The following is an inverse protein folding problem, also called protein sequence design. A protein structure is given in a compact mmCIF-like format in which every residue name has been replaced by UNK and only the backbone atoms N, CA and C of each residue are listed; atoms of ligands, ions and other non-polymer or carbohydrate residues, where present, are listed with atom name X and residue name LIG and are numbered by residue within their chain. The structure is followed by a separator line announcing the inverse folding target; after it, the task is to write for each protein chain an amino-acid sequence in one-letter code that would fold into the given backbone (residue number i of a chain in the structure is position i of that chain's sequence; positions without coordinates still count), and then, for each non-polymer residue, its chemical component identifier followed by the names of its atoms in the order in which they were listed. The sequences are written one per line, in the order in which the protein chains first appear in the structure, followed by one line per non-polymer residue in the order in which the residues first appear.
data_IF_913257823887
#
_entry.id   IF_913257823887
#
_cell.length_a   1.000
_cell.length_b   1.000
_cell.length_c   1.000
_cell.angle_alpha   90.00
_cell.angle_beta   90.00
_cell.angle_gamma   90.00
#
_symmetry.space_group_name_H-M   'P 1'
#
loop_
_entity.id
_entity.type
_entity.pdbx_description
1 polymer ?
#
# COMPACT_ATOMS: atom_id res chain seq x y z
N UNK A 1 -14.55 32.42 11.17
CA UNK A 1 -13.00 31.52 10.88
C UNK A 1 -13.31 30.28 11.55
N UNK A 2 -13.55 28.81 11.34
CA UNK A 2 -13.79 27.90 11.77
C UNK A 2 -12.50 27.29 12.25
N UNK A 3 -12.34 26.36 13.20
CA UNK A 3 -11.42 26.04 13.85
C UNK A 3 -11.67 24.54 13.20
N UNK A 4 -10.33 23.69 12.86
CA UNK A 4 -10.81 22.15 12.46
C UNK A 4 -9.93 21.22 13.05
N UNK A 5 -10.15 20.84 14.29
CA UNK A 5 -9.55 19.98 15.02
C UNK A 5 -9.00 18.91 14.01
N UNK A 6 -7.47 18.28 14.33
CA UNK A 6 -6.89 17.26 13.40
C UNK A 6 -5.48 17.07 14.06
N UNK A 7 -5.63 15.00 13.77
CA UNK A 7 -4.74 14.66 14.22
C UNK A 7 -3.91 14.11 12.97
N UNK A 8 -2.50 14.30 13.16
CA UNK A 8 -1.50 14.41 11.96
C UNK A 8 -0.89 12.47 12.01
N UNK A 9 -0.78 11.99 11.12
CA UNK A 9 -0.20 10.60 11.33
C UNK A 9 0.74 10.11 10.28
N UNK A 10 1.95 9.55 10.42
CA UNK A 10 2.79 9.16 9.54
C UNK A 10 2.53 7.31 10.13
N UNK A 11 2.39 6.42 8.70
CA UNK A 11 2.99 5.10 8.68
C UNK A 11 3.87 4.66 7.64
N UNK A 12 4.68 4.54 7.39
CA UNK A 12 5.87 3.36 6.68
C UNK A 12 6.27 5.22 5.82
N UNK A 13 6.27 6.22 6.45
CA UNK A 13 6.38 7.31 5.58
C UNK A 13 5.18 7.87 4.33
N UNK A 14 4.29 7.37 4.99
CA UNK A 14 2.61 7.82 4.52
C UNK A 14 2.06 8.46 5.59
N UNK A 15 2.09 9.65 4.98
CA UNK A 15 1.33 10.70 6.26
C UNK A 15 0.08 11.33 6.13
N UNK A 16 -0.75 11.31 7.10
CA UNK A 16 -2.14 11.71 7.20
C UNK A 16 -3.07 12.42 7.51
N UNK A 17 -3.57 13.27 7.68
CA UNK A 17 -3.99 14.86 8.08
C UNK A 17 -5.53 13.85 8.69
N UNK A 18 -6.22 13.65 9.60
CA UNK A 18 -7.01 13.25 10.07
C UNK A 18 -7.85 13.70 10.99
N UNK A 19 -9.46 13.41 10.88
CA UNK A 19 -10.12 14.66 11.10
C UNK A 19 -11.12 13.60 11.45
N UNK A 20 -11.60 13.93 13.07
CA UNK A 20 -12.57 12.83 14.11
C UNK A 20 -13.90 13.40 13.84
N UNK A 21 -15.34 12.36 12.64
CA UNK A 21 -16.22 13.06 12.87
C UNK A 21 -17.38 12.21 13.71
N UNK A 22 -16.94 11.18 14.46
CA UNK A 22 -17.20 9.86 14.99
C UNK A 22 -18.95 10.67 15.83
N UNK A 23 -18.25 12.15 16.48
CA UNK A 23 -19.77 12.37 17.38
C UNK A 23 -20.35 13.01 16.79
N UNK A 24 -19.66 14.49 15.67
CA UNK A 24 -20.64 15.33 15.37
C UNK A 24 -20.12 15.45 13.83
N UNK A 25 -20.92 15.95 12.98
CA UNK A 25 -20.46 16.40 11.31
C UNK A 25 -19.45 17.48 11.36
N UNK A 26 -18.01 17.53 11.39
CA UNK A 26 -17.24 18.89 11.38
C UNK A 26 -17.73 19.65 9.55
N UNK A 27 -18.05 18.75 8.92
CA UNK A 27 -17.52 19.09 7.68
C UNK A 27 -19.21 18.92 6.60
N UNK A 28 -19.66 19.59 6.20
CA UNK A 28 -20.84 19.18 4.97
C UNK A 28 -19.78 18.03 3.90
N UNK A 29 -21.18 17.32 3.11
CA UNK A 29 -20.08 16.09 2.39
C UNK A 29 -19.09 17.03 1.13
N UNK A 30 -19.97 17.98 0.76
CA UNK A 30 -18.68 18.67 -0.24
C UNK A 30 -17.61 19.04 0.03
N UNK A 31 -17.95 19.94 1.59
CA UNK A 31 -16.80 20.47 2.03
C UNK A 31 -15.69 19.68 2.29
N UNK A 32 -15.67 18.17 2.76
CA UNK A 32 -14.89 17.93 2.49
C UNK A 32 -13.82 17.15 2.11
N UNK A 33 -13.96 17.20 0.40
CA UNK A 33 -12.92 17.20 -0.47
C UNK A 33 -12.45 18.57 -0.94
N UNK A 34 -12.97 19.48 -0.26
CA UNK A 34 -12.30 21.03 -0.22
C UNK A 34 -11.24 21.35 0.68
N UNK A 35 -11.46 20.83 1.68
CA UNK A 35 -10.57 20.71 3.03
C UNK A 35 -9.24 19.61 3.13
N UNK A 36 -9.79 18.77 2.03
CA UNK A 36 -8.53 17.83 1.48
C UNK A 36 -7.27 18.67 0.89
N UNK A 37 -7.67 19.27 0.21
CA UNK A 37 -6.63 20.66 -0.95
C UNK A 37 -5.89 21.26 0.69
N UNK A 38 -6.57 21.52 1.72
CA UNK A 38 -5.55 22.28 2.72
C UNK A 38 -4.87 21.33 3.83
N UNK A 39 -5.68 20.11 3.91
CA UNK A 39 -4.90 19.15 4.66
C UNK A 39 -3.43 18.60 3.84
N UNK A 40 -3.91 18.60 2.45
CA UNK A 40 -2.58 17.65 1.55
C UNK A 40 -1.50 18.54 1.47
N UNK A 41 -1.63 20.53 0.80
CA UNK A 41 -0.86 21.14 1.04
C UNK A 41 0.21 21.44 1.63
N UNK A 42 1.40 21.04 1.11
CA UNK A 42 2.65 21.22 1.88
C UNK A 42 2.94 22.75 2.17
N UNK A 43 2.64 23.88 1.51
CA UNK A 43 3.08 25.05 1.60
C UNK A 43 2.31 26.03 2.60
N UNK A 44 0.93 25.88 1.81
CA UNK A 44 -0.16 26.68 3.04
C UNK A 44 -1.21 25.98 3.66
N UNK A 45 -1.06 24.83 3.61
CA UNK A 45 -1.64 23.76 4.73
C UNK A 45 -0.84 22.86 5.75
N UNK A 46 -1.93 22.07 5.98
CA UNK A 46 -0.76 21.25 7.17
C UNK A 46 -0.19 20.50 6.42
N UNK A 47 -0.17 19.55 5.05
CA UNK A 47 0.93 19.06 4.71
C UNK A 47 0.66 17.65 4.89
N UNK A 48 -0.24 16.89 4.20
CA UNK A 48 -0.23 15.10 3.87
C UNK A 48 -0.51 14.39 2.54
N UNK A 49 -0.09 13.35 2.67
CA UNK A 49 -0.37 12.42 1.24
C UNK A 49 -1.57 12.41 0.92
N UNK A 50 -2.28 12.06 2.12
CA UNK A 50 -4.17 11.57 2.02
C UNK A 50 -4.76 12.68 3.17
N UNK A 51 -5.89 12.75 3.24
CA UNK A 51 -6.91 13.24 3.90
C UNK A 51 -7.35 12.32 4.53
N UNK A 52 -8.04 12.15 5.82
CA UNK A 52 -8.81 10.62 6.45
C UNK A 52 -9.72 11.29 6.88
N UNK A 53 -11.00 11.26 6.71
CA UNK A 53 -12.11 11.45 7.94
C UNK A 53 -12.65 9.64 8.62
N UNK A 54 -12.91 10.16 10.16
CA UNK A 54 -13.40 8.26 10.36
C UNK A 54 -14.60 8.98 11.11
N UNK A 55 -15.94 8.33 10.58
CA UNK A 55 -17.60 8.72 10.66
C UNK A 55 -17.91 7.45 11.60
N UNK A 56 -19.21 8.03 12.62
CA UNK A 56 -19.99 6.54 12.79
C UNK A 56 -20.97 6.15 11.81
N UNK A 57 -20.94 4.86 11.84
CA UNK A 57 -21.45 3.83 10.44
C UNK A 57 -23.19 3.91 11.11
N UNK A 58 -23.66 5.09 10.43
CA UNK A 58 -25.37 5.05 10.87
C UNK A 58 -25.71 5.53 9.51
N UNK A 59 -27.19 5.19 9.42
CA UNK A 59 -27.84 4.93 8.33
C UNK A 59 -28.06 6.85 7.83
N UNK A 60 -28.01 7.69 8.85
CA UNK A 60 -27.90 9.38 8.51
C UNK A 60 -26.95 9.89 8.01
N UNK A 61 -25.88 8.86 8.00
CA UNK A 61 -24.04 9.08 7.65
C UNK A 61 -24.32 8.87 6.03
N UNK A 62 -25.13 7.22 6.00
CA UNK A 62 -24.81 6.79 4.41
C UNK A 62 -25.98 7.70 3.78
N UNK A 63 -27.22 7.90 4.20
CA UNK A 63 -27.67 9.37 3.63
C UNK A 63 -27.44 9.75 2.87
N UNK A 64 -26.56 10.67 4.00
CA UNK A 64 -26.04 11.99 3.79
C UNK A 64 -24.64 12.07 2.77
N UNK A 65 -23.78 11.23 2.45
CA UNK A 65 -22.72 11.07 1.70
C UNK A 65 -23.56 10.69 0.36
N UNK A 66 -24.47 9.44 0.14
CA UNK A 66 -25.34 8.86 -1.23
C UNK A 66 -26.32 10.28 -1.68
N UNK A 67 -26.77 11.07 -0.77
CA UNK A 67 -27.46 12.45 -1.21
C UNK A 67 -26.54 13.48 -2.23
N UNK A 68 -25.19 13.30 -1.84
CA UNK A 68 -24.28 14.64 -2.26
C UNK A 68 -23.54 13.76 -3.55
N UNK A 69 -23.29 12.31 -3.23
CA UNK A 69 -21.71 11.72 -3.74
C UNK A 69 -22.72 10.85 -4.92
N UNK A 70 -23.82 9.99 -4.89
CA UNK A 70 -24.68 9.34 -5.46
C UNK A 70 -23.85 7.82 -5.55
N UNK A 71 -23.34 7.62 -4.72
CA UNK A 71 -21.83 6.40 -4.69
C UNK A 71 -23.45 5.02 -4.95
N UNK A 72 -24.43 5.32 -4.58
CA UNK A 72 -24.80 3.94 -4.10
C UNK A 72 -26.72 3.89 -4.63
N UNK A 73 -27.01 3.62 -6.04
CA UNK A 73 -28.99 3.39 -6.20
C UNK A 73 -29.21 3.07 -5.21
N UNK A 74 -29.29 2.24 -4.28
CA UNK A 74 -29.71 1.62 -3.35
C UNK A 74 -28.47 1.35 -1.94
N UNK A 75 -28.61 1.65 -0.37
CA UNK A 75 -27.86 2.40 0.01
C UNK A 75 -27.54 0.38 0.58
N UNK A 76 -26.26 0.68 1.10
CA UNK A 76 -25.44 -0.88 1.14
C UNK A 76 -26.09 -1.02 2.62
N UNK A 77 -26.18 -2.38 3.10
CA UNK A 77 -26.37 -2.73 4.37
C UNK A 77 -25.06 -3.02 5.32
N UNK A 78 -25.09 -1.97 5.68
CA UNK A 78 -23.50 -2.18 6.50
C UNK A 78 -24.13 -1.92 8.44
N UNK A 79 -25.09 -2.64 8.67
CA UNK A 79 -25.47 -2.46 10.33
C UNK A 79 -24.25 -3.19 10.84
N UNK A 80 -23.40 -4.23 10.67
CA UNK A 80 -22.19 -4.50 11.47
C UNK A 80 -21.04 -3.52 11.96
N UNK A 81 -21.34 -3.15 11.07
CA UNK A 81 -20.19 -1.93 11.00
C UNK A 81 -20.43 -0.69 12.12
N UNK A 82 -19.45 -0.37 12.90
CA UNK A 82 -19.13 0.88 13.87
C UNK A 82 -18.90 1.99 13.23
N UNK A 83 -17.62 1.89 12.04
CA UNK A 83 -17.34 3.20 11.35
C UNK A 83 -16.76 3.09 10.12
N UNK A 84 -17.52 4.16 9.15
CA UNK A 84 -17.05 4.63 7.82
C UNK A 84 -15.50 4.80 8.10
N UNK A 85 -14.74 4.53 7.15
CA UNK A 85 -13.41 5.07 6.71
C UNK A 85 -13.02 5.69 5.16
N UNK A 86 -13.30 6.97 5.31
CA UNK A 86 -12.71 8.01 4.02
C UNK A 86 -11.63 8.32 3.68
N UNK A 87 -11.26 8.32 2.75
CA UNK A 87 -10.21 8.98 2.03
C UNK A 87 -10.21 9.85 0.90
N UNK A 88 -9.56 10.99 1.46
CA UNK A 88 -9.60 11.80 0.54
C UNK A 88 -8.36 12.31 -0.21
N UNK A 89 -8.29 12.46 -1.64
CA UNK A 89 -6.84 12.79 -2.52
C UNK A 89 -6.46 14.01 -2.19
N UNK A 90 -5.35 14.77 -2.88
CA UNK A 90 -4.98 15.67 -2.60
C UNK A 90 -6.01 16.99 -3.55
N UNK A 91 -7.04 16.48 -4.36
CA UNK A 91 -7.93 16.91 -5.26
C UNK A 91 -9.05 17.37 -5.10
N UNK A 92 -9.19 16.38 -3.76
CA UNK A 92 -11.13 16.29 -3.22
C UNK A 92 -11.24 15.06 -3.95
N UNK A 93 -11.01 14.81 -4.62
CA UNK A 93 -11.58 13.23 -5.07
C UNK A 93 -11.47 12.17 -3.64
N UNK A 94 -12.50 11.08 -3.67
CA UNK A 94 -12.06 9.90 -2.83
C UNK A 94 -11.65 9.02 -3.29
N UNK A 95 -10.79 8.59 -2.27
CA UNK A 95 -10.07 7.18 -2.83
C UNK A 95 -10.57 5.70 -1.71
N UNK A 96 -10.55 4.69 -2.43
CA UNK A 96 -11.11 3.57 -1.87
C UNK A 96 -10.42 2.91 -0.89
N UNK A 97 -9.82 2.72 -0.52
CA UNK A 97 -9.04 2.27 1.09
C UNK A 97 -7.52 2.81 0.91
N UNK A 98 -6.91 2.72 2.12
CA UNK A 98 -5.46 2.44 2.60
C UNK A 98 -4.84 1.88 4.03
N UNK A 99 -4.35 0.45 3.49
CA UNK A 99 -3.74 0.19 4.46
C UNK A 99 -3.15 0.45 5.85
N UNK A 100 -2.03 1.51 5.46
CA UNK A 100 -1.59 2.44 6.41
C UNK A 100 -2.36 3.22 7.27
N UNK A 101 -3.21 4.16 6.26
CA UNK A 101 -4.22 4.86 6.63
C UNK A 101 -5.28 4.29 7.80
N UNK A 102 -5.43 2.96 7.49
CA UNK A 102 -6.62 2.24 8.49
C UNK A 102 -6.05 2.12 9.63
N UNK A 103 -4.55 1.55 10.00
CA UNK A 103 -3.60 1.60 11.01
C UNK A 103 -3.50 2.40 11.61
N UNK A 104 -3.50 3.77 10.67
CA UNK A 104 -3.71 5.05 11.71
C UNK A 104 -4.53 4.87 12.19
N UNK A 105 -5.72 5.24 11.60
CA UNK A 105 -7.41 5.53 12.44
C UNK A 105 -7.46 4.00 13.37
N UNK A 106 -6.98 3.16 13.54
CA UNK A 106 -7.03 2.30 14.65
C UNK A 106 -6.70 2.70 15.54
N UNK A 107 -4.63 3.38 15.63
CA UNK A 107 -4.73 3.63 16.56
C UNK A 107 -4.98 5.02 17.16
N UNK A 108 -5.60 5.66 16.17
CA UNK A 108 -7.05 7.55 16.74
C UNK A 108 -8.01 6.85 17.81
N UNK A 109 -8.54 5.87 16.82
CA UNK A 109 -9.90 5.28 17.89
C UNK A 109 -9.28 4.67 18.95
N UNK A 110 -8.19 3.90 19.45
CA UNK A 110 -7.40 3.05 20.64
C UNK A 110 -7.28 4.54 20.91
N UNK A 111 -6.43 5.19 21.15
CA UNK A 111 -6.19 6.18 21.94
C UNK A 111 -6.99 7.54 22.10
N UNK A 112 -8.21 7.94 21.46
CA UNK A 112 -9.38 8.36 21.53
C UNK A 112 -10.14 8.09 22.37
N UNK A 113 -10.70 6.55 22.02
CA UNK A 113 -12.08 6.10 22.46
C UNK A 113 -11.42 4.84 23.39
N UNK A 114 -10.93 4.32 23.84
CA UNK A 114 -9.97 3.35 24.15
C UNK A 114 -10.77 1.56 23.74
N UNK A 115 -10.70 1.74 21.81
CA UNK A 115 -11.36 1.13 21.67
C UNK A 115 -10.21 -0.40 21.03
N UNK A 116 -10.11 -1.27 21.26
CA UNK A 116 -8.79 -2.25 20.87
C UNK A 116 -9.27 -3.03 19.54
N UNK A 117 -10.34 -2.70 19.31
CA UNK A 117 -11.21 -3.83 17.78
C UNK A 117 -12.67 -2.85 17.75
N UNK A 118 -12.58 -2.79 16.39
CA UNK A 118 -13.70 -2.26 15.46
C UNK A 118 -14.01 -2.75 14.16
N UNK A 119 -15.30 -2.65 13.63
CA UNK A 119 -15.60 -2.80 12.21
C UNK A 119 -15.65 -1.46 11.50
N UNK A 120 -14.80 -1.35 10.95
CA UNK A 120 -15.17 -0.41 9.49
C UNK A 120 -15.32 -0.59 8.28
N UNK A 121 -16.10 0.30 7.92
CA UNK A 121 -16.27 0.07 6.55
C UNK A 121 -15.13 1.56 5.54
N UNK A 122 -14.59 0.07 4.44
CA UNK A 122 -14.36 0.62 3.91
C UNK A 122 -14.16 0.80 2.54
N UNK A 123 -13.52 0.55 1.17
CA UNK A 123 -13.64 1.19 -0.51
C UNK A 123 -14.99 1.90 -0.72
N UNK A 124 -15.17 2.68 0.47
CA UNK A 124 -15.90 4.00 -0.43
C UNK A 124 -15.34 4.90 -1.72
N UNK A 125 -15.58 4.88 -3.41
CA UNK A 125 -16.92 4.77 -3.20
C UNK A 125 -17.45 3.49 -4.72
N UNK A 126 -17.10 2.64 -4.18
CA UNK A 126 -17.45 1.73 -4.59
C UNK A 126 -19.13 1.27 -4.46
N UNK A 127 -19.48 0.78 -5.35
CA UNK A 127 -21.14 0.45 -4.79
C UNK A 127 -21.25 -1.33 -4.39
N UNK A 128 -19.88 -1.62 -3.48
CA UNK A 128 -20.42 -2.87 -2.72
C UNK A 128 -19.15 -2.70 -1.63
N UNK A 129 -19.10 -1.36 -0.53
CA UNK A 129 -18.01 -1.35 0.41
C UNK A 129 -17.78 -2.61 1.41
N UNK A 130 -16.35 -2.48 1.53
CA UNK A 130 -16.63 -3.74 2.79
C UNK A 130 -16.22 -3.28 3.63
N UNK A 131 -16.62 -4.29 4.81
CA UNK A 131 -16.41 -4.63 6.01
C UNK A 131 -15.07 -4.94 6.67
N UNK A 132 -13.94 -4.56 7.41
CA UNK A 132 -13.23 -5.31 8.00
C UNK A 132 -13.34 -4.83 9.00
N UNK A 133 -12.44 -5.77 10.15
CA UNK A 133 -11.95 -6.09 11.19
C UNK A 133 -10.31 -4.58 11.58
N UNK A 134 -10.51 -3.52 12.23
CA UNK A 134 -9.19 -3.30 12.38
C UNK A 134 -8.77 -2.80 13.66
N UNK A 135 -7.86 -2.62 14.49
CA UNK A 135 -7.33 -2.70 15.69
C UNK A 135 -6.00 -2.23 16.12
N UNK A 136 -5.39 -2.05 17.41
CA UNK A 136 -5.02 -1.68 17.72
C UNK A 136 -4.43 -2.90 19.23
N UNK A 137 -2.85 -3.45 19.45
CA UNK A 137 -2.70 -3.77 20.57
C UNK A 137 -2.69 -3.37 21.79
N UNK A 138 -2.92 -3.88 22.85
CA UNK A 138 -2.87 -2.91 24.16
C UNK A 138 -1.73 -2.15 25.08
N UNK A 139 -0.78 -2.43 24.09
CA UNK A 139 0.15 -1.36 24.13
C UNK A 139 0.51 -0.26 23.56
N UNK A 140 -0.27 0.04 22.66
CA UNK A 140 -1.02 1.10 22.16
C UNK A 140 0.36 1.29 20.71
N UNK A 141 1.17 0.81 20.56
CA UNK A 141 2.42 0.71 19.81
C UNK A 141 1.91 0.03 18.14
N UNK A 142 1.26 -1.12 18.68
CA UNK A 142 1.21 -1.62 16.89
C UNK A 142 -0.41 -1.87 16.82
N UNK A 143 -0.53 -1.58 15.70
CA UNK A 143 -1.82 -1.41 15.38
C UNK A 143 -2.14 -2.37 13.62
N UNK A 144 -3.21 -2.84 13.30
CA UNK A 144 -3.84 -3.54 12.52
C UNK A 144 -4.97 -3.47 11.50
N UNK A 145 -4.83 -4.14 10.36
CA UNK A 145 -6.13 -3.97 9.31
C UNK A 145 -6.31 -5.88 9.09
N UNK A 146 -7.46 -5.91 9.21
CA UNK A 146 -7.76 -7.29 8.51
C UNK A 146 -8.41 -7.08 6.51
N UNK A 147 -6.67 -7.09 5.96
CA UNK A 147 -7.10 -7.13 4.52
C UNK A 147 -8.02 -7.92 3.88
N UNK A 148 -8.51 -9.49 4.87
CA UNK A 148 -9.33 -10.46 4.08
C UNK A 148 -8.22 -10.94 3.32
N UNK A 149 -8.25 -12.17 2.67
CA UNK A 149 -7.82 -13.11 1.65
C UNK A 149 -7.47 -12.74 0.57
N UNK A 150 -6.50 -12.69 0.20
CA UNK A 150 -5.94 -12.92 -1.12
C UNK A 150 -6.74 -13.35 -2.56
N UNK A 151 -7.18 -12.96 -3.41
CA UNK A 151 -7.66 -13.41 -4.69
C UNK A 151 -7.26 -13.97 -5.89
N UNK A 152 -7.94 -14.67 -6.53
CA UNK A 152 -7.10 -14.65 -8.36
C UNK A 152 -8.12 -13.37 -8.86
N UNK A 153 -7.01 -12.91 -9.91
CA UNK A 153 -7.97 -11.39 -10.54
C UNK A 153 -8.65 -12.71 -11.74
N UNK A 154 -9.66 -11.46 -11.97
CA UNK A 154 -10.95 -12.13 -12.63
C UNK A 154 -10.52 -12.67 -13.85
N UNK A 155 -11.60 -13.36 -14.31
CA UNK A 155 -11.03 -14.34 -15.61
C UNK A 155 -11.00 -13.14 -17.06
N UNK A 156 -11.55 -11.79 -16.86
CA UNK A 156 -11.69 -11.11 -17.78
C UNK A 156 -10.50 -10.40 -17.88
N UNK A 157 -9.50 -10.06 -17.29
CA UNK A 157 -8.21 -9.45 -16.94
C UNK A 157 -7.29 -10.88 -17.13
N UNK A 158 -7.75 -12.10 -16.97
CA UNK A 158 -6.95 -13.19 -17.71
C UNK A 158 -6.57 -13.68 -19.23
N UNK A 159 -5.73 -13.54 -19.58
CA UNK A 159 -5.30 -13.86 -20.86
C UNK A 159 -4.21 -15.12 -21.02
N UNK A 160 -4.88 -16.37 -20.87
CA UNK A 160 -4.06 -17.49 -20.88
C UNK A 160 -2.91 -17.48 -21.83
N UNK A 161 -2.31 -16.82 -22.82
CA UNK A 161 -1.66 -16.08 -23.87
C UNK A 161 -0.57 -15.19 -23.31
N UNK A 162 -0.81 -15.05 -22.27
CA UNK A 162 0.33 -13.77 -21.27
C UNK A 162 1.00 -14.67 -20.09
N UNK A 163 -0.52 -15.24 -19.24
CA UNK A 163 -0.28 -15.52 -18.40
C UNK A 163 -0.74 -17.05 -17.83
N UNK A 164 0.01 -17.37 -16.70
CA UNK A 164 -0.36 -18.77 -16.49
C UNK A 164 -1.13 -19.33 -15.25
N UNK A 165 -1.95 -20.53 -14.49
CA UNK A 165 -2.18 -20.69 -13.69
C UNK A 165 -0.36 -21.12 -12.69
N UNK A 166 -0.49 -20.45 -12.08
CA UNK A 166 0.59 -21.15 -11.06
C UNK A 166 0.29 -21.87 -10.23
N UNK A 167 -0.92 -21.45 -9.62
CA UNK A 167 -1.73 -22.04 -8.78
C UNK A 167 -3.35 -21.41 -9.17
N UNK A 168 -4.00 -22.41 -7.89
CA UNK A 168 -5.50 -21.95 -7.74
C UNK A 168 -6.01 -20.11 -7.70
N UNK A 169 -5.09 -19.51 -7.30
CA UNK A 169 -4.94 -17.43 -7.22
C UNK A 169 -3.91 -17.67 -7.90
N UNK A 170 -2.61 -17.62 -7.80
CA UNK A 170 -1.62 -16.89 -8.43
C UNK A 170 -1.58 -17.21 -9.81
N UNK A 171 -1.11 -16.10 -10.74
CA UNK A 171 -0.86 -16.24 -12.05
C UNK A 171 0.64 -15.83 -11.98
N UNK A 172 1.30 -16.45 -13.40
CA UNK A 172 2.51 -16.71 -13.18
C UNK A 172 3.06 -15.82 -14.88
N UNK A 173 3.55 -15.22 -14.59
CA UNK A 173 4.37 -14.54 -16.38
C UNK A 173 5.71 -15.13 -16.24
N UNK A 174 6.35 -15.52 -17.63
CA UNK A 174 7.69 -15.89 -17.57
C UNK A 174 8.49 -15.75 -18.21
N UNK A 175 8.18 -14.73 -19.27
CA UNK A 175 8.73 -13.76 -19.89
C UNK A 175 8.63 -12.44 -20.43
N UNK A 176 8.84 -11.67 -18.78
CA UNK A 176 8.56 -10.24 -19.19
C UNK A 176 9.53 -9.70 -19.22
N UNK A 177 9.48 -9.26 -20.53
CA UNK A 177 10.95 -8.35 -21.54
C UNK A 177 10.56 -7.24 -21.19
N UNK A 178 12.00 -6.62 -21.09
CA UNK A 178 11.75 -5.18 -20.80
C UNK A 178 13.06 -4.44 -21.46
N UNK A 179 12.44 -3.95 -22.90
CA UNK A 179 14.22 -3.14 -23.24
C UNK A 179 14.49 -1.69 -22.46
N UNK A 180 15.83 -1.51 -22.46
CA UNK A 180 16.66 -0.87 -22.46
C UNK A 180 17.01 0.17 -23.51
N UNK A 181 17.59 1.44 -23.22
CA UNK A 181 18.56 1.56 -24.23
C UNK A 181 19.98 1.50 -23.86
N UNK A 182 21.32 1.53 -24.58
CA UNK A 182 22.19 1.58 -24.73
C UNK A 182 22.68 2.36 -23.87
N UNK A 183 23.49 1.44 -22.94
CA UNK A 183 24.41 2.24 -21.78
C UNK A 183 23.21 1.91 -20.51
N UNK A 184 21.75 2.04 -20.66
CA UNK A 184 20.82 2.17 -19.21
C UNK A 184 21.39 1.15 -18.26
N UNK A 185 21.88 0.03 -18.56
CA UNK A 185 21.98 -0.66 -17.42
C UNK A 185 23.67 -1.10 -17.55
N UNK A 186 24.59 0.06 -17.94
CA UNK A 186 26.11 0.10 -17.15
C UNK A 186 25.94 1.23 -16.03
N UNK A 187 25.85 0.08 -14.88
CA UNK A 187 27.24 -0.41 -14.42
C UNK A 187 27.36 -1.77 -14.71
N UNK A 188 26.79 -2.55 -14.87
CA UNK A 188 26.04 -3.69 -14.25
C UNK A 188 25.44 -4.81 -15.65
N UNK A 189 25.56 -4.41 -16.42
CA UNK A 189 25.34 -5.27 -17.68
C UNK A 189 25.04 -4.09 -19.43
N UNK A 190 25.80 -5.12 -20.18
CA UNK A 190 26.11 -4.63 -21.20
C UNK A 190 24.38 -4.90 -22.49
N UNK A 191 23.78 -5.52 -21.76
CA UNK A 191 22.49 -5.97 -22.31
C UNK A 191 21.65 -5.17 -22.26
N UNK A 192 20.74 -4.75 -23.17
CA UNK A 192 19.82 -3.89 -23.36
C UNK A 192 18.29 -4.38 -23.62
N UNK A 193 18.20 -5.58 -22.92
CA UNK A 193 16.60 -6.14 -22.36
C UNK A 193 17.63 -7.31 -21.45
N UNK A 194 16.03 -6.86 -20.13
CA UNK A 194 15.63 -7.79 -19.20
C UNK A 194 15.14 -8.76 -19.11
N UNK A 195 15.04 -9.97 -19.08
CA UNK A 195 13.39 -10.60 -19.35
C UNK A 195 13.73 -11.02 -17.38
N UNK A 196 12.31 -11.09 -16.99
CA UNK A 196 11.92 -11.29 -15.61
C UNK A 196 10.81 -12.44 -15.83
N UNK A 197 10.58 -12.97 -14.50
CA UNK A 197 9.50 -13.73 -14.05
C UNK A 197 8.35 -12.73 -13.19
N UNK A 198 7.49 -13.01 -13.23
CA UNK A 198 6.29 -12.28 -12.26
C UNK A 198 5.26 -13.36 -12.24
N UNK A 199 4.61 -13.13 -10.55
CA UNK A 199 4.05 -13.65 -10.09
C UNK A 199 2.72 -12.69 -9.83
N UNK A 200 1.32 -12.45 -10.01
CA UNK A 200 0.19 -11.77 -9.98
C UNK A 200 -0.63 -12.47 -9.03
N UNK A 201 -1.24 -11.49 -7.79
CA UNK A 201 -2.11 -11.99 -7.19
C UNK A 201 -3.27 -10.51 -6.96
N UNK A 202 -4.23 -10.92 -6.92
CA UNK A 202 -5.12 -9.67 -6.08
C UNK A 202 -5.41 -9.08 -4.57
N UNK A 203 -5.23 -8.56 -3.87
CA UNK A 203 -4.76 -8.27 -2.35
C UNK A 203 -5.74 -6.74 -2.05
N UNK A 204 -6.65 -6.67 -2.70
CA UNK A 204 -7.77 -5.21 -2.89
C UNK A 204 -7.71 -4.61 -4.20
N UNK A 205 -6.25 -4.64 -4.64
CA UNK A 205 -5.69 -4.33 -6.24
C UNK A 205 -4.79 -5.41 -6.61
N UNK A 206 -4.91 -5.35 -7.91
CA UNK A 206 -3.35 -6.13 -8.70
C UNK A 206 -2.40 -5.76 -8.35
N UNK A 207 -1.29 -6.74 -8.09
CA UNK A 207 0.35 -6.68 -7.54
C UNK A 207 0.80 -7.81 -8.07
N UNK A 208 1.87 -7.06 -8.47
CA UNK A 208 2.89 -8.23 -9.56
C UNK A 208 4.26 -8.55 -8.65
N UNK A 209 4.49 -9.32 -8.28
CA UNK A 209 5.62 -9.75 -7.50
C UNK A 209 6.33 -10.09 -8.33
N UNK A 210 7.68 -9.67 -8.37
CA UNK A 210 9.02 -10.24 -8.81
C UNK A 210 10.39 -10.61 -7.91
N UNK A 211 10.53 -11.66 -7.85
CA UNK A 211 12.61 -11.89 -7.25
C UNK A 211 13.28 -12.20 -8.19
N UNK A 212 13.98 -11.19 -7.97
CA UNK A 212 15.54 -11.26 -8.53
C UNK A 212 16.31 -11.82 -8.50
N UNK A 213 16.16 -13.17 -8.52
CA UNK A 213 16.99 -14.11 -8.25
C UNK A 213 17.49 -15.03 -9.54
N UNK A 214 18.97 -15.52 -9.53
CA UNK A 214 20.03 -16.09 -10.56
C UNK A 214 19.13 -16.98 -11.93
N UNK A 215 18.35 -17.34 -11.91
CA UNK A 215 17.68 -18.44 -12.83
C UNK A 215 16.54 -17.18 -13.52
N UNK A 216 17.53 -16.95 -14.67
CA UNK A 216 17.28 -15.93 -16.03
C UNK A 216 17.03 -15.03 -16.23
N UNK A 217 18.02 -14.19 -14.82
CA UNK A 217 17.94 -12.86 -14.66
C UNK A 217 19.66 -12.51 -14.30
N UNK A 218 20.06 -11.25 -14.93
CA UNK A 218 21.06 -11.21 -15.24
C UNK A 218 22.17 -10.87 -13.88
N UNK A 219 23.34 -11.67 -14.22
CA UNK A 219 24.15 -11.99 -12.44
C UNK A 219 24.16 -10.13 -11.77
N UNK A 220 23.91 -10.16 -10.37
CA UNK A 220 24.34 -9.28 -9.83
C UNK A 220 22.79 -8.22 -9.44
N UNK A 221 21.74 -8.69 -10.16
CA UNK A 221 20.42 -7.50 -10.62
C UNK A 221 19.80 -7.56 -9.35
N UNK A 222 19.62 -8.31 -7.97
CA UNK A 222 19.65 -8.15 -6.71
C UNK A 222 20.05 -7.51 -6.21
N UNK A 223 21.13 -7.65 -6.54
CA UNK A 223 21.62 -6.44 -5.09
C UNK A 223 22.47 -4.97 -5.41
N UNK A 224 21.85 -4.69 -7.30
CA UNK A 224 21.69 -3.45 -7.78
C UNK A 224 20.31 -3.05 -7.05
N UNK A 225 18.93 -3.59 -7.35
CA UNK A 225 17.40 -3.46 -6.39
C UNK A 225 17.43 -3.05 -5.50
N UNK A 226 19.30 -3.89 -4.72
CA UNK A 226 18.46 -3.66 -2.70
C UNK A 226 20.43 -3.30 -2.73
N UNK A 227 20.98 -2.36 -2.97
CA UNK A 227 22.14 -1.82 -2.65
C UNK A 227 21.81 -1.15 -1.33
N UNK A 228 22.71 -1.44 -0.48
CA UNK A 228 22.92 -0.82 0.81
C UNK A 228 23.80 -0.27 0.76
N UNK A 229 23.83 1.17 1.35
CA UNK A 229 25.29 2.01 1.70
C UNK A 229 26.54 1.39 2.10
N UNK A 230 26.73 0.55 2.58
CA UNK A 230 27.56 -0.66 3.07
C UNK A 230 28.48 -1.75 1.96
N UNK A 231 27.04 -2.36 1.32
CA UNK A 231 27.52 -3.21 0.10
C UNK A 231 28.01 -2.46 -0.83
N UNK A 232 27.67 -1.24 -1.06
CA UNK A 232 28.08 -0.39 -2.40
C UNK A 232 29.38 0.22 -2.43
N UNK A 233 29.88 0.61 -1.14
CA UNK A 233 30.92 0.99 -0.69
C UNK A 233 32.18 -0.04 -1.26
N UNK A 234 31.95 -1.36 -1.70
CA UNK A 234 32.84 -2.30 -2.30
C UNK A 234 33.53 -3.13 -3.54
N UNK A 235 32.53 -2.44 -3.86
CA UNK A 235 32.33 -2.40 -5.15
C UNK A 235 33.28 -0.99 -6.40
N UNK A 236 33.82 0.48 -5.35
CA UNK A 236 34.82 0.98 -5.78
C UNK A 236 33.53 2.23 -6.76
N UNK A 237 32.21 1.73 -6.70
CA UNK A 237 31.59 2.87 -7.06
C UNK A 237 30.52 3.82 -6.05
N UNK A 238 30.54 5.19 -5.43
CA UNK A 238 30.06 6.01 -4.52
C UNK A 238 28.62 5.42 -4.35
N UNK A 239 28.11 4.62 -2.96
CA UNK A 239 27.28 4.00 -2.53
C UNK A 239 25.91 4.45 -3.30
N UNK A 240 25.80 5.90 -2.54
CA UNK A 240 24.71 6.83 -3.20
C UNK A 240 24.30 6.57 -4.59
N UNK A 241 25.14 6.66 -5.89
CA UNK A 241 24.50 6.01 -7.11
C UNK A 241 24.33 4.88 -7.14
N UNK A 242 24.60 3.83 -6.72
CA UNK A 242 24.19 2.56 -6.74
C UNK A 242 22.32 2.97 -6.12
N UNK A 243 22.46 3.21 -5.01
CA UNK A 243 20.93 3.53 -4.21
C UNK A 243 19.89 4.25 -5.48
N UNK A 244 20.72 5.12 -5.81
CA UNK A 244 19.82 6.45 -6.93
C UNK A 244 19.33 5.27 -7.93
N UNK A 245 20.86 4.10 -8.79
CA UNK A 245 20.53 3.70 -9.92
C UNK A 245 19.05 2.71 -9.32
N UNK A 246 19.41 1.86 -8.67
CA UNK A 246 18.45 0.99 -7.94
C UNK A 246 17.04 1.17 -7.87
N UNK A 247 16.76 2.83 -7.60
CA UNK A 247 15.62 3.71 -7.60
C UNK A 247 14.94 3.49 -9.12
N UNK A 248 15.85 4.33 -9.74
CA UNK A 248 15.94 4.67 -11.17
C UNK A 248 15.32 3.33 -11.92
N UNK A 249 16.08 2.08 -11.75
CA UNK A 249 15.23 0.98 -12.29
C UNK A 249 14.39 0.30 -11.75
N UNK A 250 13.38 0.47 -10.34
CA UNK A 250 12.50 0.30 -10.37
C UNK A 250 11.43 0.92 -11.00
N UNK A 251 11.79 2.28 -11.18
CA UNK A 251 10.51 3.17 -11.61
C UNK A 251 10.26 2.56 -13.14
N UNK A 252 11.65 2.76 -13.64
CA UNK A 252 11.94 2.04 -15.38
C UNK A 252 11.22 0.63 -15.67
N UNK A 253 11.18 0.00 -14.52
CA UNK A 253 10.93 -1.76 -14.71
C UNK A 253 8.86 -1.22 -14.72
N UNK A 254 8.59 -0.65 -13.50
CA UNK A 254 7.31 -0.77 -13.36
C UNK A 254 6.53 0.07 -14.24
N UNK A 255 7.40 1.77 -14.82
CA UNK A 255 6.48 1.96 -15.97
C UNK A 255 6.32 1.12 -17.32
N UNK A 256 7.45 0.11 -17.71
CA UNK A 256 7.76 -0.33 -18.76
C UNK A 256 6.40 -1.21 -18.33
N UNK A 257 6.38 -2.52 -17.95
CA UNK A 257 5.16 -3.38 -17.39
C UNK A 257 4.20 -2.66 -17.46
N UNK A 258 3.73 -1.80 -16.25
CA UNK A 258 1.96 -1.02 -16.93
C UNK A 258 2.17 -0.60 -18.13
N UNK A 259 3.27 0.18 -19.06
CA UNK A 259 2.76 0.03 -20.38
C UNK A 259 2.37 -0.88 -21.23
N UNK A 260 2.90 -1.94 -21.10
CA UNK A 260 2.95 -3.39 -21.61
C UNK A 260 1.78 -4.06 -21.25
N UNK A 261 1.46 -3.77 -20.01
CA UNK A 261 0.06 -4.60 -19.29
C UNK A 261 -1.35 -3.67 -19.71
N UNK A 262 -1.01 -2.53 -20.30
CA UNK A 262 -2.37 -1.68 -20.08
C UNK A 262 -3.95 -1.93 -20.64
N UNK A 263 -3.54 -2.27 -21.65
CA UNK A 263 -4.62 -3.52 -21.83
C UNK A 263 -5.23 -4.19 -21.28
N UNK A 264 -4.64 -4.89 -20.02
CA UNK A 264 -5.41 -5.72 -19.16
C UNK A 264 -5.15 -5.15 -17.96
N UNK A 265 -4.30 -4.38 -17.67
CA UNK A 265 -4.94 -3.47 -16.51
C UNK A 265 -4.89 -1.57 -16.90
N UNK A 266 -5.76 -1.40 -16.94
CA UNK A 266 -5.91 -0.01 -17.63
C UNK A 266 -5.66 1.32 -16.39
N UNK A 267 -5.89 1.07 -15.53
CA UNK A 267 -5.71 1.95 -13.94
C UNK A 267 -4.51 1.13 -14.02
N UNK A 268 -3.42 0.59 -14.06
CA UNK A 268 -2.28 0.01 -13.68
C UNK A 268 -2.35 -1.60 -13.07
N UNK A 269 -0.95 -1.38 -12.34
CA UNK A 269 -0.86 -2.44 -11.62
C UNK A 269 0.16 -2.26 -10.58
N UNK A 270 0.79 -2.48 -9.64
CA UNK A 270 1.54 -2.11 -8.68
C UNK A 270 2.51 -3.64 -8.80
N UNK A 271 4.26 -3.19 -8.74
CA UNK A 271 5.03 -3.80 -9.05
C UNK A 271 5.69 -4.16 -7.42
N UNK A 272 6.31 -4.64 -7.34
CA UNK A 272 6.82 -5.75 -6.21
C UNK A 272 8.24 -6.30 -6.08
N UNK A 273 9.19 -5.94 -6.37
CA UNK A 273 10.69 -6.52 -5.85
C UNK A 273 10.99 -7.21 -4.71
N UNK A 274 11.03 -8.35 -4.19
CA UNK A 274 10.91 -8.96 -3.23
C UNK A 274 12.27 -9.85 -3.14
N UNK A 275 12.77 -10.20 -2.05
CA UNK A 275 13.65 -11.05 -1.86
C UNK A 275 13.91 -11.47 -0.27
N UNK A 276 13.95 -12.87 -0.25
CA UNK A 276 14.29 -13.45 1.19
C UNK A 276 15.84 -13.21 1.88
N UNK A 277 15.36 -12.41 3.28
CA UNK A 277 17.18 -11.94 4.10
C UNK A 277 17.28 -13.10 4.83
N UNK A 278 16.05 -13.86 5.39
CA UNK A 278 16.14 -15.42 6.48
C UNK A 278 16.25 -15.95 5.61
N UNK A 279 17.41 -17.44 6.24
CA UNK A 279 17.48 -18.66 5.31
C UNK A 279 16.29 -19.48 5.28
N UNK A 280 15.88 -20.68 4.63
CA UNK A 280 14.98 -21.20 4.13
C UNK A 280 14.91 -21.95 5.73
N UNK A 281 13.50 -22.11 6.19
CA UNK A 281 12.96 -22.80 7.18
C UNK A 281 13.15 -21.74 8.66
N UNK A 282 13.44 -20.45 8.95
CA UNK A 282 13.89 -19.34 9.84
C UNK A 282 12.09 -19.12 9.39
N UNK A 283 12.18 -17.71 10.53
CA UNK A 283 11.08 -17.09 10.39
C UNK A 283 11.30 -16.29 9.24
N UNK A 284 10.29 -16.08 8.39
CA UNK A 284 9.96 -15.65 6.95
C UNK A 284 10.10 -13.55 7.35
N UNK A 285 11.75 -13.54 7.11
CA UNK A 285 11.91 -12.35 6.85
C UNK A 285 12.09 -11.99 5.13
N UNK A 286 11.36 -11.14 4.38
CA UNK A 286 11.67 -10.73 3.29
C UNK A 286 11.88 -9.15 3.27
N UNK A 287 12.87 -8.23 2.85
CA UNK A 287 12.71 -7.55 1.62
C UNK A 287 12.23 -6.71 0.28
N UNK A 288 11.18 -5.92 0.55
CA UNK A 288 10.80 -5.73 -0.58
C UNK A 288 10.72 -4.00 -1.07
N UNK A 289 10.12 -3.83 -2.08
CA UNK A 289 10.44 -2.54 -2.35
C UNK A 289 9.10 -2.60 -3.90
N UNK A 290 8.22 -1.67 -3.76
CA UNK A 290 7.23 -1.79 -4.83
C UNK A 290 6.76 -0.03 -5.34
N UNK A 291 6.70 -0.56 -6.63
CA UNK A 291 6.43 0.58 -7.78
C UNK A 291 4.74 0.81 -7.59
N UNK A 292 3.81 1.80 -7.38
CA UNK A 292 2.55 2.05 -6.75
C UNK A 292 1.45 2.38 -7.87
N UNK A 293 0.66 1.60 -8.41
CA UNK A 293 -0.15 1.85 -8.96
C UNK A 293 -1.20 2.78 -8.75
N UNK A 294 -1.07 3.71 -9.79
CA UNK A 294 -1.83 5.40 -9.71
C UNK A 294 -1.07 6.54 -9.38
N UNK A 295 0.11 6.24 -8.42
CA UNK A 295 1.13 6.69 -8.31
C UNK A 295 2.29 6.54 -9.31
N UNK A 296 2.21 5.92 -9.97
CA UNK A 296 3.69 5.07 -11.10
C UNK A 296 5.02 5.96 -10.55
N UNK A 297 5.62 5.66 -9.52
CA UNK A 297 6.57 5.74 -9.36
C UNK A 297 6.63 4.76 -7.73
N UNK A 298 7.60 4.68 -7.14
CA UNK A 298 8.57 4.15 -6.05
C UNK A 298 7.82 4.45 -5.08
N UNK A 299 7.31 3.83 -4.60
CA UNK A 299 6.89 4.48 -3.00
C UNK A 299 7.49 4.13 -1.56
N UNK A 300 7.56 4.83 0.07
CA UNK A 300 8.48 3.89 1.15
C UNK A 300 8.01 3.07 1.26
N UNK A 301 6.74 2.69 1.38
CA UNK A 301 5.89 1.43 1.58
C UNK A 301 4.47 0.99 1.13
N UNK A 302 4.13 0.09 0.84
CA UNK A 302 2.88 -0.71 0.72
C UNK A 302 2.23 -1.42 1.42
N UNK A 303 1.31 -1.20 2.04
CA UNK A 303 0.57 -2.36 2.60
C UNK A 303 -0.37 -3.86 1.96
N UNK A 304 -1.48 -3.57 0.64
CA UNK A 304 -1.10 -4.41 0.14
C UNK A 304 -0.55 -5.23 -0.71
N UNK A 305 0.67 -4.72 -1.37
CA UNK A 305 1.69 -4.94 -2.02
C UNK A 305 2.78 -5.73 -0.37
N UNK A 306 2.99 -5.54 0.43
CA UNK A 306 3.00 -6.31 1.36
C UNK A 306 2.67 -7.77 1.92
N UNK A 307 1.21 -7.64 1.58
CA UNK A 307 0.48 -9.01 1.61
C UNK A 307 0.87 -9.72 0.52
N UNK A 308 1.10 -9.00 -0.48
CA UNK A 308 0.87 -9.76 -2.18
C UNK A 308 2.54 -10.86 -1.99
N UNK A 309 3.34 -9.48 -1.31
CA UNK A 309 4.86 -10.73 -0.71
C UNK A 309 5.01 -11.60 -0.32
N UNK A 310 4.18 -11.58 0.85
CA UNK A 310 3.79 -12.58 1.94
C UNK A 310 3.58 -14.04 1.29
N UNK A 311 2.36 -13.74 0.93
CA UNK A 311 1.52 -14.87 0.37
C UNK A 311 1.80 -15.53 -1.00
N UNK A 312 2.80 -15.09 -1.75
CA UNK A 312 3.37 -15.15 -2.71
C UNK A 312 4.91 -16.00 -2.44
N UNK A 313 4.90 -15.24 -1.44
CA UNK A 313 6.69 -16.49 -1.41
C UNK A 313 6.34 -17.91 -0.19
N UNK A 314 4.82 -17.55 0.45
CA UNK A 314 4.79 -18.78 0.84
C UNK A 314 4.53 -19.60 0.07
N UNK A 315 3.64 -19.77 -0.86
CA UNK A 315 3.26 -20.23 -2.25
C UNK A 315 4.14 -20.71 -2.68
N UNK A 316 5.30 -20.03 -2.91
CA UNK A 316 6.64 -20.31 -3.70
C UNK A 316 7.82 -21.10 -2.93
N UNK A 317 7.42 -21.27 -1.53
CA UNK A 317 7.86 -22.23 -0.78
C UNK A 317 9.46 -21.71 -0.61
N UNK A 318 9.26 -20.03 -0.25
CA UNK A 318 10.85 -18.71 -0.30
C UNK A 318 10.93 -18.71 1.29
N UNK A 319 9.34 -18.81 1.85
CA UNK A 319 9.30 -18.53 3.61
C UNK A 319 8.38 -19.86 3.91
N UNK A 320 8.46 -19.94 5.39
CA UNK A 320 7.84 -20.82 6.33
C UNK A 320 6.21 -20.58 6.22
N UNK A 321 4.94 -21.04 6.48
CA UNK A 321 4.27 -20.45 7.12
C UNK A 321 4.17 -19.28 8.19
N UNK A 322 3.48 -19.01 8.69
CA UNK A 322 2.75 -18.19 10.15
C UNK A 322 3.05 -16.69 9.64
N UNK A 323 3.62 -16.13 11.06
CA UNK A 323 3.64 -14.57 10.94
C UNK A 323 5.19 -14.16 10.33
N UNK A 324 5.33 -13.16 8.86
CA UNK A 324 6.02 -12.97 7.77
C UNK A 324 6.52 -11.77 8.76
N UNK A 325 7.52 -11.41 8.00
CA UNK A 325 8.09 -9.91 8.46
C UNK A 325 8.32 -9.41 6.80
N UNK A 326 7.90 -8.25 6.52
CA UNK A 326 8.38 -7.45 5.48
C UNK A 326 9.39 -6.31 5.87
N UNK A 327 10.19 -5.87 5.05
CA UNK A 327 10.82 -5.05 5.56
C UNK A 327 11.10 -4.23 4.09
N UNK A 328 10.08 -3.10 4.56
CA UNK A 328 10.21 -2.21 3.48
C UNK A 328 11.50 -1.47 2.84
N UNK A 329 12.05 -2.08 2.19
CA UNK A 329 13.71 -1.13 1.73
C UNK A 329 13.82 -0.11 1.45
N UNK A 330 12.72 0.63 0.95
CA UNK A 330 12.82 2.52 0.79
C UNK A 330 12.43 3.20 1.88
N UNK A 331 11.27 2.63 2.50
CA UNK A 331 10.87 3.69 4.28
C UNK A 331 12.62 3.17 4.99
N UNK A 332 12.83 2.10 4.86
CA UNK A 332 14.14 1.90 6.32
C UNK A 332 15.31 2.73 5.29
N UNK A 333 15.38 3.18 4.45
CA UNK A 333 16.54 4.03 4.02
C UNK A 333 16.70 5.53 4.95
N UNK A 334 15.30 5.89 5.82
CA UNK A 334 14.82 6.65 6.33
C UNK A 334 15.16 6.17 7.99
N UNK A 335 13.97 5.21 8.37
CA UNK A 335 13.84 4.96 9.23
C UNK A 335 14.29 3.27 9.09
N UNK A 336 15.45 2.75 9.54
CA UNK A 336 16.41 1.49 9.45
C UNK A 336 15.42 0.92 10.46
N UNK A 337 14.24 0.58 11.46
CA UNK A 337 14.40 -0.09 12.41
C UNK A 337 12.51 -0.52 11.81
N UNK A 338 11.77 -0.04 10.68
CA UNK A 338 10.59 -0.25 9.64
C UNK A 338 10.57 -1.16 9.55
N UNK A 339 9.04 -2.66 9.58
CA UNK A 339 9.02 -3.70 9.52
C UNK A 339 7.38 -3.42 9.31
N UNK A 340 6.83 -4.48 8.81
CA UNK A 340 5.32 -4.81 8.48
C UNK A 340 5.24 -6.03 8.64
N UNK A 341 4.22 -6.47 9.54
CA UNK A 341 4.24 -7.87 9.87
C UNK A 341 3.09 -8.47 9.40
N UNK A 342 3.32 -9.91 8.65
CA UNK A 342 1.77 -10.14 8.46
C UNK A 342 1.14 -11.32 8.60
N UNK A 343 0.37 -11.60 9.28
CA UNK A 343 -0.36 -12.76 9.78
C UNK A 343 -1.62 -13.39 8.90
N UNK A 344 -1.31 -14.66 8.37
CA UNK A 344 -2.43 -15.15 7.42
C UNK A 344 -2.76 -16.11 8.98
N UNK A 345 -4.34 -15.97 9.01
CA UNK A 345 -5.25 -16.72 9.70
C UNK A 345 -5.48 -18.13 9.02
N UNK A 346 -6.15 -18.88 9.78
CA UNK A 346 -6.36 -20.42 9.07
C UNK A 346 -7.28 -20.18 8.42
N UNK A 347 -8.39 -19.78 8.27
CA UNK A 347 -9.69 -19.30 7.38
C UNK A 347 -8.49 -18.48 5.85
N UNK A 348 -7.09 -18.15 6.12
CA UNK A 348 -6.28 -17.30 4.85
C UNK A 348 -7.07 -16.27 4.97
N UNK A 349 -7.51 -15.38 5.72
CA UNK A 349 -7.24 -14.00 6.15
C UNK A 349 -6.06 -13.35 6.84
N UNK A 350 -5.40 -12.22 5.46
CA UNK A 350 -4.48 -11.73 5.59
C UNK A 350 -4.43 -10.46 6.89
N UNK A 351 -3.72 -10.73 8.26
CA UNK A 351 -3.84 -9.54 8.75
C UNK A 351 -2.42 -8.40 8.70
N UNK A 352 -2.72 -7.42 8.09
CA UNK A 352 -1.29 -6.43 8.04
C UNK A 352 -1.05 -6.11 9.89
N UNK A 353 0.40 -5.73 9.91
CA UNK A 353 0.24 -4.92 11.39
C UNK A 353 1.39 -4.33 11.46
N UNK A 354 1.10 -2.86 12.02
CA UNK A 354 2.28 -1.98 11.62
C UNK A 354 2.40 -0.83 12.84
N UNK A 355 3.35 -0.12 12.59
CA UNK A 355 3.47 0.74 13.78
C UNK A 355 3.27 2.14 13.49
N UNK A 356 1.97 2.66 13.38
CA UNK A 356 1.36 3.78 12.33
C UNK A 356 2.14 5.23 13.56
N UNK A 357 2.57 6.10 13.75
CA UNK A 357 2.97 7.33 14.82
C UNK A 357 2.06 8.49 14.82
N UNK A 358 1.46 9.02 16.05
CA UNK A 358 0.30 10.19 16.02
C UNK A 358 1.85 11.05 15.75
N UNK A 359 2.00 12.18 15.10
CA UNK A 359 3.16 13.16 15.05
C UNK A 359 2.25 14.43 15.87
N UNK A 360 1.24 14.93 15.71
CA UNK A 360 0.69 16.15 16.28
C UNK A 360 -0.73 16.31 16.26
N UNK A 361 -0.96 16.53 17.44
CA UNK A 361 -2.73 17.22 17.44
C UNK A 361 -2.77 18.57 17.34
N UNK A 362 -3.84 19.02 16.63
CA UNK A 362 -3.91 20.41 16.55
C UNK A 362 -4.86 20.62 16.11
N UNK A 363 -5.20 22.28 15.86
CA UNK A 363 -6.38 22.82 15.20
C UNK A 363 -6.12 23.95 13.68
N UNK A 364 -6.81 23.39 12.89
CA UNK A 364 -6.23 24.17 11.75
C UNK A 364 -7.36 25.81 11.18
N UNK A 365 -6.69 26.62 11.52
CA UNK A 365 -8.23 27.67 11.60
C UNK A 365 -8.22 27.97 9.46
N UNK A 366 -9.63 28.22 9.43
CA UNK A 366 -10.16 28.15 7.92
C UNK A 366 -11.01 29.22 7.84
N UNK A 367 -10.85 30.81 7.22
CA UNK A 367 -11.30 31.88 6.79
C UNK A 367 -13.00 31.53 6.16
N UNK A 368 -12.44 31.04 4.87
CA UNK A 368 -13.70 30.23 3.89
C UNK A 368 -13.45 29.23 3.88
N UNK A 369 -14.58 27.93 3.37
CA UNK A 369 -14.33 26.40 3.05
C UNK A 369 -15.44 27.02 1.81
#
# INVERSE_FOLDING_TARGET
MKKIPFSKFTSYGNNFVLVDEVNSPIFGETEKGRFAHFATNMYFGIGSDNFLVVQRCTRKVLDSINQVRGYWNELPDLHEADFIFRMFEPDGTEAFSCGNGLMCIANYLFRTYQLESVKIVTEIPTNHPKIIDIGTERDGQSSWANLGQPRKITQDLFKPEIAQLYDDIILTVDNLEIGFRAHDLEPFSNQTRLNLKGYIVFTGEPHMVIYPEKDGILSGFEEVLFATSEYASTLGKPAERRVDFGIWLVDRIGLALNNTYKNMFPAGMSINFARPVSAPGEKGILEYRCFERGIFKETLACGTGAVAVSYISKRLNKIIPGQNTILPYRCRLHEPESKIKIHENETGDCRIIGFPVMLVNGEFELNHL
#
